data_IF_373569525130
#
_entry.id   IF_373569525130
#
_cell.length_a   1.000
_cell.length_b   1.000
_cell.length_c   1.000
_cell.angle_alpha   90.00
_cell.angle_beta   90.00
_cell.angle_gamma   90.00
#
_symmetry.space_group_name_H-M   'P 1'
#
loop_
_entity.id
_entity.type
_entity.pdbx_description
1 polymer ?
#
# COMPACT_ATOMS: atom_id res chain seq x y z
N UNK A 1 -56.53 11.34 4.85
CA UNK A 1 -55.27 11.25 5.17
C UNK A 1 -54.37 10.72 4.39
N UNK A 2 -53.46 11.80 4.22
CA UNK A 2 -52.67 11.01 3.08
C UNK A 2 -51.17 10.62 3.44
N UNK A 3 -50.72 9.48 3.08
CA UNK A 3 -49.50 8.75 3.65
C UNK A 3 -48.78 9.14 2.99
N UNK A 4 -47.71 10.35 3.64
CA UNK A 4 -46.38 10.02 2.56
C UNK A 4 -45.55 8.90 2.47
N UNK A 5 -45.12 8.42 1.85
CA UNK A 5 -43.84 7.15 1.42
C UNK A 5 -42.76 8.05 1.80
N UNK A 6 -42.23 8.07 2.78
CA UNK A 6 -40.83 8.73 2.32
C UNK A 6 -39.71 8.01 1.91
N UNK A 7 -39.64 7.46 0.82
CA UNK A 7 -38.48 6.13 0.11
C UNK A 7 -37.37 7.15 0.44
N UNK A 8 -36.22 6.64 1.64
CA UNK A 8 -35.01 6.69 1.83
C UNK A 8 -34.00 6.02 0.53
N UNK A 9 -33.85 6.30 -0.49
CA UNK A 9 -32.49 6.20 -1.03
C UNK A 9 -31.60 6.36 -0.80
N UNK A 10 -31.14 5.32 0.25
CA UNK A 10 -29.34 4.79 0.57
C UNK A 10 -28.81 4.31 -1.09
N UNK A 11 -27.79 5.60 -1.50
CA UNK A 11 -26.86 4.95 -2.14
C UNK A 11 -25.82 4.47 -1.16
N UNK A 12 -25.81 3.23 -1.34
CA UNK A 12 -24.94 2.17 -0.78
C UNK A 12 -24.06 2.42 -1.86
N UNK A 13 -22.62 2.82 -1.67
CA UNK A 13 -21.46 2.97 -3.08
C UNK A 13 -21.36 0.99 -3.07
N UNK A 14 -21.41 1.06 -4.41
CA UNK A 14 -21.18 -0.10 -5.34
C UNK A 14 -19.89 -0.46 -5.13
N UNK A 15 -19.24 -1.08 -4.26
CA UNK A 15 -17.84 -1.29 -4.58
C UNK A 15 -17.12 -2.12 -5.76
N UNK A 16 -17.42 -1.35 -6.92
CA UNK A 16 -16.86 -1.62 -8.22
C UNK A 16 -15.46 -1.91 -7.73
N UNK A 17 -14.84 -3.22 -7.69
CA UNK A 17 -13.36 -3.31 -7.93
C UNK A 17 -12.66 -2.55 -9.11
N UNK A 18 -11.97 -1.98 -8.49
CA UNK A 18 -11.11 -0.81 -9.55
C UNK A 18 -9.82 -1.71 -10.02
N UNK A 19 -9.94 -1.55 -11.23
CA UNK A 19 -9.10 -2.95 -12.18
C UNK A 19 -7.69 -2.13 -11.29
N UNK A 20 -6.24 -3.27 -11.51
CA UNK A 20 -5.23 -3.05 -11.30
C UNK A 20 -4.79 -2.27 -9.80
N UNK A 21 -5.58 -2.37 -9.11
CA UNK A 21 -5.58 -2.16 -7.36
C UNK A 21 -5.26 -3.46 -6.54
N UNK A 22 -4.50 -2.85 -5.54
CA UNK A 22 -3.99 -4.35 -4.88
C UNK A 22 -5.09 -4.51 -3.34
N UNK A 23 -6.03 -5.60 -3.06
CA UNK A 23 -6.72 -5.20 -2.27
C UNK A 23 -6.93 -7.11 -1.41
N UNK A 24 -7.23 -6.59 -0.20
CA UNK A 24 -7.49 -7.85 0.49
C UNK A 24 -8.48 -8.67 0.55
N UNK A 25 -9.18 -9.84 0.86
CA UNK A 25 -10.33 -10.52 0.29
C UNK A 25 -10.57 -10.94 1.49
N UNK A 26 -11.78 -10.25 2.76
CA UNK A 26 -11.63 -11.44 3.49
C UNK A 26 -13.09 -11.93 3.57
N UNK A 27 -13.05 -13.22 3.84
CA UNK A 27 -14.44 -13.80 3.84
C UNK A 27 -15.56 -13.42 4.62
N UNK A 28 -16.90 -13.47 4.23
CA UNK A 28 -18.34 -13.10 4.36
C UNK A 28 -18.56 -13.74 5.69
N UNK A 29 -18.17 -14.39 6.24
CA UNK A 29 -18.90 -15.55 7.10
C UNK A 29 -17.64 -15.75 8.24
N UNK A 30 -16.59 -16.10 8.58
CA UNK A 30 -15.02 -15.90 8.78
C UNK A 30 -14.90 -14.38 8.43
N UNK A 31 -13.49 -14.26 9.72
CA UNK A 31 -12.44 -13.63 9.73
C UNK A 31 -11.40 -13.88 8.82
N UNK A 32 -11.57 -14.68 8.02
CA UNK A 32 -10.48 -15.24 7.37
C UNK A 32 -10.11 -14.39 6.00
N UNK A 33 -9.03 -14.55 5.41
CA UNK A 33 -8.54 -13.65 3.79
C UNK A 33 -8.01 -15.12 3.13
N UNK A 34 -8.70 -14.71 1.86
CA UNK A 34 -7.42 -15.40 0.93
C UNK A 34 -6.20 -15.00 1.07
N UNK A 35 -5.41 -16.17 1.03
CA UNK A 35 -4.20 -16.18 0.66
C UNK A 35 -3.11 -16.97 0.21
N UNK A 36 -2.31 -17.21 0.10
CA UNK A 36 -0.85 -18.50 -0.96
C UNK A 36 -0.39 -19.02 0.83
N UNK A 37 -0.46 -18.95 1.50
CA UNK A 37 0.01 -19.24 2.80
C UNK A 37 1.18 -18.62 3.26
N UNK A 38 2.08 -18.03 2.62
CA UNK A 38 3.48 -17.67 2.53
C UNK A 38 4.27 -18.92 1.34
N UNK A 39 3.49 -19.45 0.65
CA UNK A 39 3.90 -19.95 -0.35
C UNK A 39 4.21 -20.06 -1.92
N UNK A 40 5.14 -19.90 -2.78
CA UNK A 40 5.94 -19.07 -3.68
C UNK A 40 6.07 -19.93 -5.09
N UNK A 41 5.35 -21.10 -4.97
CA UNK A 41 5.14 -21.97 -5.84
C UNK A 41 4.31 -22.50 -6.94
N UNK A 42 4.66 -22.18 -8.10
CA UNK A 42 3.45 -23.09 -9.02
C UNK A 42 2.50 -24.08 -8.63
N UNK A 43 1.32 -24.45 -8.33
CA UNK A 43 0.39 -25.39 -7.57
C UNK A 43 0.20 -26.01 -6.39
N UNK A 44 1.04 -24.54 -5.75
CA UNK A 44 0.46 -24.58 -4.24
C UNK A 44 -0.90 -24.12 -4.02
N UNK A 45 -1.47 -24.81 -2.77
CA UNK A 45 -2.77 -25.03 -2.68
C UNK A 45 -3.04 -23.11 -1.33
N UNK A 46 -3.94 -22.83 -2.27
CA UNK A 46 -4.13 -21.49 -1.38
C UNK A 46 -5.31 -21.67 -0.14
N UNK A 47 -5.19 -20.75 0.81
CA UNK A 47 -6.17 -20.93 1.94
C UNK A 47 -6.49 -19.49 2.59
N UNK A 48 -7.45 -19.92 3.13
CA UNK A 48 -7.89 -18.66 4.16
C UNK A 48 -7.14 -18.75 5.52
N UNK A 49 -6.83 -17.34 5.89
CA UNK A 49 -5.76 -17.28 6.78
C UNK A 49 -6.70 -15.89 8.10
N UNK A 50 -6.38 -16.20 9.20
CA UNK A 50 -6.78 -14.72 9.93
C UNK A 50 -6.24 -13.65 9.84
N UNK A 51 -4.62 -13.97 9.52
CA UNK A 51 -4.14 -12.48 9.31
C UNK A 51 -3.55 -11.82 7.76
N UNK A 52 -3.72 -11.27 7.34
CA UNK A 52 -2.93 -10.55 5.76
C UNK A 52 -1.57 -10.30 6.10
N UNK A 53 -0.82 -11.52 6.18
CA UNK A 53 0.80 -11.29 6.02
C UNK A 53 1.32 -11.29 4.55
N UNK A 54 2.43 -11.64 4.23
CA UNK A 54 2.96 -12.41 2.87
C UNK A 54 1.82 -12.96 1.79
N UNK A 55 1.61 -12.45 1.06
CA UNK A 55 0.81 -13.07 -0.26
C UNK A 55 -0.83 -13.60 -0.03
N UNK A 56 -1.47 -12.33 1.03
CA UNK A 56 -2.35 -12.24 1.33
C UNK A 56 -3.35 -10.96 0.43
N UNK A 57 -2.63 -10.40 -0.34
CA UNK A 57 -2.74 -9.14 -1.45
C UNK A 57 -2.83 -9.67 -2.94
N UNK A 58 -3.96 -8.98 -3.51
CA UNK A 58 -4.66 -9.39 -4.95
C UNK A 58 -4.73 -8.26 -5.63
N UNK A 59 -4.24 -8.25 -7.15
CA UNK A 59 -4.45 -7.38 -8.07
C UNK A 59 -5.70 -8.41 -8.75
N UNK A 60 -6.40 -7.36 -9.24
CA UNK A 60 -7.86 -7.85 -10.20
C UNK A 60 -7.39 -7.27 -11.57
N UNK A 61 -6.23 -7.82 -12.38
CA UNK A 61 -6.59 -7.38 -13.98
C UNK A 61 -7.58 -7.72 -15.00
N UNK A 62 -7.96 -7.07 -15.34
CA UNK A 62 -8.95 -7.45 -16.69
C UNK A 62 -8.41 -8.03 -17.68
N UNK A 63 -9.39 -9.12 -17.93
CA UNK A 63 -9.09 -9.32 -19.44
C UNK A 63 -10.62 -9.85 -20.45
N UNK A 64 -10.67 -10.13 -21.35
CA UNK A 64 -11.58 -9.94 -22.43
C UNK A 64 -13.14 -10.64 -21.57
N UNK A 65 -13.95 -9.69 -21.81
CA UNK A 65 -15.53 -10.54 -21.39
C UNK A 65 -15.93 -9.94 -19.95
N UNK A 66 -15.39 -9.21 -19.33
CA UNK A 66 -15.62 -8.80 -18.25
C UNK A 66 -14.76 -9.84 -17.35
N UNK A 67 -13.88 -10.83 -17.52
CA UNK A 67 -12.91 -11.62 -17.02
C UNK A 67 -11.82 -11.06 -16.36
N UNK A 68 -11.28 -11.43 -15.02
CA UNK A 68 -10.35 -11.00 -14.74
C UNK A 68 -9.18 -12.26 -14.50
N UNK A 69 -7.69 -11.80 -14.49
CA UNK A 69 -7.20 -12.91 -14.15
C UNK A 69 -6.73 -11.86 -12.51
N UNK A 70 -6.28 -12.64 -11.67
CA UNK A 70 -5.88 -12.42 -9.99
C UNK A 70 -5.08 -12.59 -9.45
N UNK A 71 -4.12 -11.60 -9.51
CA UNK A 71 -2.80 -11.91 -9.25
C UNK A 71 -1.93 -12.09 -7.43
N UNK A 72 -1.15 -12.62 -7.46
CA UNK A 72 -0.78 -12.52 -5.87
C UNK A 72 0.05 -11.18 -6.29
N UNK A 73 0.08 -10.42 -4.91
CA UNK A 73 1.58 -9.33 -4.76
C UNK A 73 3.01 -9.93 -4.49
N UNK A 74 2.99 -10.79 -3.70
CA UNK A 74 4.35 -11.52 -3.32
C UNK A 74 4.97 -12.88 -4.36
N UNK A 75 3.80 -13.79 -4.52
CA UNK A 75 4.48 -14.59 -5.85
C UNK A 75 4.17 -13.99 -7.20
N UNK A 76 3.90 -13.27 -7.79
CA UNK A 76 3.61 -12.58 -8.49
C UNK A 76 2.55 -13.71 -9.65
N UNK A 77 2.16 -15.31 -8.74
CA UNK A 77 1.21 -16.13 -9.85
C UNK A 77 -0.30 -15.29 -9.39
N UNK A 78 -0.67 -16.11 -10.16
CA UNK A 78 -2.53 -16.19 -10.48
C UNK A 78 -3.21 -16.81 -9.81
N UNK A 79 -4.40 -16.74 -9.06
CA UNK A 79 -5.47 -17.85 -8.68
C UNK A 79 -5.33 -18.44 -9.65
N UNK A 80 -5.52 -19.70 -9.38
CA UNK A 80 -6.10 -21.32 -10.71
C UNK A 80 -6.97 -21.94 -10.12
N UNK A 81 -7.76 -22.77 -10.93
CA UNK A 81 -8.23 -23.99 -10.89
C UNK A 81 -7.87 -25.24 -11.30
N UNK A 82 -6.91 -24.93 -12.34
CA UNK A 82 -6.39 -25.84 -13.17
C UNK A 82 -7.11 -26.48 -14.21
N UNK A 83 -8.28 -25.55 -14.14
CA UNK A 83 -9.59 -26.24 -15.20
C UNK A 83 -10.31 -27.11 -14.76
N UNK A 84 -10.12 -27.90 -13.44
CA UNK A 84 -10.93 -28.71 -12.86
C UNK A 84 -12.45 -27.90 -12.09
N UNK A 85 -13.43 -28.93 -12.60
CA UNK A 85 -14.97 -28.80 -12.72
C UNK A 85 -15.67 -28.99 -11.22
N UNK A 86 -15.44 -29.75 -10.68
CA UNK A 86 -15.28 -30.77 -9.45
C UNK A 86 -15.48 -29.56 -8.66
N UNK A 87 -16.85 -29.79 -8.00
CA UNK A 87 -17.01 -29.36 -6.75
C UNK A 87 -15.87 -29.62 -5.58
N UNK A 88 -15.40 -29.24 -4.27
CA UNK A 88 -14.14 -29.40 -3.53
C UNK A 88 -12.98 -29.87 -4.24
N UNK A 89 -12.72 -29.62 -5.16
CA UNK A 89 -11.24 -28.99 -5.96
C UNK A 89 -10.36 -27.77 -5.41
N UNK A 90 -9.44 -28.57 -5.12
CA UNK A 90 -8.31 -27.14 -4.47
C UNK A 90 -8.71 -25.59 -5.37
N UNK A 91 -8.14 -24.30 -4.91
CA UNK A 91 -7.67 -23.60 -5.54
C UNK A 91 -6.33 -23.47 -5.50
N UNK A 92 -5.30 -23.16 -6.28
CA UNK A 92 -4.10 -22.92 -6.29
C UNK A 92 -3.73 -21.99 -7.07
N UNK A 93 -2.16 -21.80 -6.93
CA UNK A 93 -1.85 -20.35 -7.57
C UNK A 93 -1.02 -20.68 -8.85
N UNK A 94 -0.79 -20.13 -10.12
CA UNK A 94 0.25 -20.38 -11.37
C UNK A 94 0.49 -19.41 -12.07
N UNK A 95 1.95 -19.40 -12.97
CA UNK A 95 2.60 -18.88 -12.78
C UNK A 95 2.31 -18.53 -14.74
N UNK A 96 1.59 -19.33 -15.13
CA UNK A 96 1.31 -19.71 -16.55
C UNK A 96 -0.56 -20.08 -16.62
N UNK A 97 -0.97 -18.12 -16.55
CA UNK A 97 -2.34 -18.48 -16.49
C UNK A 97 -3.40 -18.96 -17.72
N UNK A 98 -3.58 -19.96 -17.58
CA UNK A 98 -4.77 -20.24 -18.49
C UNK A 98 -6.28 -20.13 -18.38
N UNK A 99 -7.26 -20.61 -19.03
CA UNK A 99 -8.38 -21.04 -18.96
C UNK A 99 -9.47 -20.98 -17.77
N UNK A 100 -8.51 -21.75 -16.71
CA UNK A 100 -8.77 -22.13 -15.26
C UNK A 100 -8.47 -20.75 -14.39
N UNK A 101 -7.73 -19.93 -15.06
CA UNK A 101 -6.93 -18.75 -14.06
C UNK A 101 -8.03 -17.39 -14.26
N UNK A 102 -9.35 -17.59 -15.02
CA UNK A 102 -10.29 -16.47 -15.63
C UNK A 102 -11.49 -17.01 -14.90
N UNK A 103 -11.25 -15.89 -13.90
CA UNK A 103 -12.70 -15.32 -13.08
C UNK A 103 -14.01 -14.71 -13.23
N UNK A 104 -14.99 -14.45 -13.47
CA UNK A 104 -15.92 -13.48 -13.43
C UNK A 104 -16.13 -13.11 -11.93
N UNK A 105 -16.43 -11.73 -12.02
CA UNK A 105 -16.62 -11.04 -10.31
C UNK A 105 -17.80 -10.29 -10.39
N UNK A 106 -18.82 -11.41 -9.41
CA UNK A 106 -20.26 -11.09 -9.15
C UNK A 106 -20.19 -10.02 -7.52
N UNK A 107 -20.70 -9.16 -8.36
CA UNK A 107 -21.14 -7.90 -7.58
C UNK A 107 -21.86 -8.15 -6.33
N UNK A 108 -22.52 -8.22 -4.78
CA UNK A 108 -23.99 -8.42 -4.24
C UNK A 108 -23.50 -7.12 -3.86
N UNK A 109 -25.01 -7.28 -3.20
CA UNK A 109 -25.59 -5.95 -2.24
C UNK A 109 -24.42 -5.84 -1.11
N UNK A 110 -24.29 -4.80 -0.53
CA UNK A 110 -23.71 -4.67 0.48
C UNK A 110 -21.97 -4.75 0.39
N UNK A 111 -21.76 -4.86 -0.79
CA UNK A 111 -20.53 -4.90 -1.37
C UNK A 111 -19.48 -6.11 -1.34
N UNK A 112 -19.77 -7.09 -0.98
CA UNK A 112 -19.35 -8.18 -1.45
C UNK A 112 -19.39 -9.01 -2.98
N UNK A 113 -18.69 -9.77 -2.63
CA UNK A 113 -18.27 -10.44 -4.21
C UNK A 113 -18.66 -11.59 -4.17
N UNK A 114 -18.53 -12.14 -5.22
CA UNK A 114 -18.58 -14.05 -5.53
C UNK A 114 -17.42 -14.10 -6.64
N UNK A 115 -16.48 -15.20 -6.78
CA UNK A 115 -15.06 -14.98 -7.63
C UNK A 115 -16.05 -16.90 -8.38
N UNK A 116 -16.36 -16.31 -9.69
CA UNK A 116 -16.52 -17.46 -10.27
C UNK A 116 -15.47 -18.01 -11.23
N UNK A 117 -15.32 -19.22 -11.51
CA UNK A 117 -14.20 -19.49 -12.37
C UNK A 117 -14.93 -19.91 -13.69
N UNK A 118 -14.26 -19.25 -14.83
CA UNK A 118 -15.17 -19.29 -15.86
C UNK A 118 -15.20 -20.84 -16.99
N UNK A 119 -14.83 -21.61 -16.19
CA UNK A 119 -14.34 -22.95 -17.22
C UNK A 119 -15.52 -24.10 -15.97
N UNK A 120 -15.25 -23.88 -14.59
CA UNK A 120 -16.48 -24.72 -13.77
C UNK A 120 -17.82 -24.33 -13.70
N UNK A 121 -17.86 -22.51 -14.21
CA UNK A 121 -19.24 -22.08 -13.28
C UNK A 121 -19.32 -22.15 -11.57
N UNK A 122 -18.01 -22.61 -11.28
CA UNK A 122 -17.82 -22.77 -9.70
C UNK A 122 -17.50 -21.79 -9.03
N UNK A 123 -17.70 -21.09 -7.61
CA UNK A 123 -17.17 -20.66 -6.86
C UNK A 123 -15.76 -20.57 -5.84
N UNK A 124 -15.22 -19.51 -5.45
CA UNK A 124 -14.08 -20.13 -4.52
C UNK A 124 -14.77 -19.93 -3.10
N UNK A 125 -14.88 -20.72 -2.31
CA UNK A 125 -15.37 -20.98 -0.94
C UNK A 125 -14.09 -21.31 -0.31
N UNK A 126 -14.53 -21.55 1.67
CA UNK A 126 -13.60 -22.25 2.36
C UNK A 126 -14.11 -23.65 2.35
N UNK A 127 -13.37 -24.57 2.47
CA UNK A 127 -13.60 -25.64 3.06
C UNK A 127 -13.99 -26.12 4.77
N UNK A 128 -13.41 -24.88 5.37
CA UNK A 128 -14.36 -24.95 7.03
C UNK A 128 -13.82 -23.45 7.56
N UNK A 129 -14.33 -23.11 8.85
CA UNK A 129 -13.97 -22.16 8.96
C UNK A 129 -12.76 -21.75 10.28
N UNK A 130 -11.97 -23.05 10.02
CA UNK A 130 -10.36 -22.80 10.80
C UNK A 130 -9.53 -22.14 9.88
N UNK A 131 -8.72 -21.86 10.62
CA UNK A 131 -7.38 -20.69 10.19
C UNK A 131 -6.57 -21.87 9.25
N UNK A 132 -6.24 -21.00 7.84
CA UNK A 132 -5.36 -22.15 6.95
C UNK A 132 -5.97 -23.05 6.16
N UNK A 133 -7.61 -23.29 6.41
CA UNK A 133 -8.37 -24.34 5.39
C UNK A 133 -8.02 -23.93 4.25
N UNK A 134 -8.40 -24.60 3.19
CA UNK A 134 -8.09 -24.91 1.79
C UNK A 134 -9.03 -24.16 1.30
N UNK A 135 -8.73 -23.18 0.40
CA UNK A 135 -9.96 -22.81 -0.56
C UNK A 135 -9.98 -24.08 -1.71
N UNK A 136 -11.58 -24.03 -2.07
CA UNK A 136 -12.15 -24.74 -2.71
C UNK A 136 -13.15 -24.20 -3.81
N UNK A 137 -13.66 -25.15 -5.03
CA UNK A 137 -14.59 -24.92 -5.64
C UNK A 137 -16.01 -25.25 -5.11
N UNK A 138 -16.87 -24.45 -4.95
CA UNK A 138 -17.84 -24.73 -4.31
C UNK A 138 -19.08 -23.84 -5.35
N UNK A 139 -20.26 -24.77 -5.38
CA UNK A 139 -21.84 -24.16 -5.68
C UNK A 139 -21.66 -22.83 -4.71
N UNK A 140 -23.10 -22.15 -5.62
CA UNK A 140 -23.26 -21.08 -4.92
C UNK A 140 -24.18 -21.20 -3.74
N UNK A 141 -24.40 -20.35 -2.74
CA UNK A 141 -25.96 -20.11 -1.63
C UNK A 141 -25.40 -20.83 -0.21
N UNK A 142 -24.21 -20.21 0.11
CA UNK A 142 -23.39 -20.24 1.25
C UNK A 142 -22.36 -18.83 1.88
N UNK A 143 -22.53 -18.44 2.84
CA UNK A 143 -21.48 -17.20 3.28
C UNK A 143 -20.10 -17.34 3.35
N UNK A 144 -19.86 -18.83 3.07
CA UNK A 144 -18.53 -18.91 2.96
C UNK A 144 -17.80 -18.84 1.31
N UNK A 145 -18.64 -18.87 0.45
CA UNK A 145 -18.03 -18.16 -0.81
C UNK A 145 -17.70 -16.69 -1.24
N UNK A 146 -18.32 -15.88 -0.01
CA UNK A 146 -19.19 -14.21 0.13
C UNK A 146 -17.52 -13.89 0.49
N UNK A 147 -16.97 -12.92 -0.58
CA UNK A 147 -15.26 -12.44 -0.02
C UNK A 147 -15.77 -10.44 0.02
N UNK A 148 -15.34 -9.80 0.85
CA UNK A 148 -15.34 -8.59 1.23
C UNK A 148 -14.07 -7.99 0.94
N UNK A 149 -14.23 -7.46 -0.80
CA UNK A 149 -12.73 -6.83 -0.90
C UNK A 149 -12.70 -5.41 -0.11
N UNK A 150 -11.19 -5.38 0.35
CA UNK A 150 -10.66 -3.87 0.78
C UNK A 150 -9.59 -3.24 0.55
N UNK A 151 -9.39 -2.52 0.00
CA UNK A 151 -8.32 -1.48 -1.02
C UNK A 151 -6.80 -1.63 0.34
N UNK A 152 -5.98 -2.23 -0.52
CA UNK A 152 -4.88 -2.19 0.07
C UNK A 152 -4.58 -0.45 0.10
N UNK A 153 -4.71 0.41 1.41
CA UNK A 153 -4.04 1.51 1.32
C UNK A 153 -2.47 0.99 1.62
N UNK A 154 -1.88 1.45 0.75
CA UNK A 154 -0.04 1.57 0.90
C UNK A 154 -0.12 2.68 1.76
N UNK A 155 -0.13 2.87 2.77
CA UNK A 155 0.35 4.26 3.38
C UNK A 155 2.10 4.14 3.77
N UNK A 156 2.32 4.52 2.72
CA UNK A 156 3.57 5.21 2.39
C UNK A 156 3.89 5.83 3.06
N UNK A 157 4.25 5.94 4.75
CA UNK A 157 4.78 6.60 5.72
C UNK A 157 5.46 8.10 5.14
N UNK A 158 6.16 8.90 5.86
CA UNK A 158 6.83 9.76 5.22
C UNK A 158 8.10 8.95 4.57
N UNK A 159 8.54 9.32 3.11
CA UNK A 159 9.80 8.88 2.86
C UNK A 159 10.88 9.05 3.19
N UNK A 160 11.99 7.56 3.47
CA UNK A 160 12.77 7.85 4.51
C UNK A 160 14.28 8.85 3.93
N UNK A 161 14.99 9.71 4.33
CA UNK A 161 16.24 10.71 4.15
C UNK A 161 17.16 9.70 3.44
N UNK A 162 17.18 8.37 3.58
CA UNK A 162 18.22 7.58 2.91
C UNK A 162 18.05 7.32 1.16
N UNK A 163 16.74 7.84 0.67
CA UNK A 163 16.10 7.75 -0.34
C UNK A 163 16.14 9.40 -1.55
N UNK A 164 16.69 9.70 -2.07
CA UNK A 164 16.77 11.36 -2.46
C UNK A 164 15.60 11.00 -3.81
N UNK A 165 15.62 9.84 -4.75
CA UNK A 165 15.09 9.55 -5.18
C UNK A 165 13.41 9.44 -5.12
N UNK A 166 13.34 9.66 -3.43
CA UNK A 166 11.74 9.58 -2.92
C UNK A 166 11.09 10.62 -3.18
N UNK A 167 12.04 11.76 -3.46
CA UNK A 167 11.54 13.21 -3.48
C UNK A 167 11.40 13.88 -4.70
N UNK A 168 10.34 14.70 -4.84
CA UNK A 168 10.63 15.90 -6.05
C UNK A 168 10.62 17.12 -6.13
N UNK A 169 10.87 18.10 -7.29
CA UNK A 169 10.89 19.57 -6.34
C UNK A 169 9.35 19.62 -6.23
N UNK A 170 8.96 21.02 -5.19
CA UNK A 170 7.87 21.23 -5.43
C UNK A 170 7.21 22.76 -5.73
N UNK A 171 8.70 23.56 -5.88
CA UNK A 171 8.95 24.73 -6.01
C UNK A 171 10.06 25.18 -7.24
N UNK A 172 10.07 24.39 -8.17
CA UNK A 172 11.01 24.38 -9.78
C UNK A 172 12.89 24.10 -9.16
N UNK A 173 12.26 23.91 -7.70
CA UNK A 173 14.31 23.58 -7.27
C UNK A 173 15.17 22.64 -7.72
N UNK A 174 16.34 22.40 -7.59
CA UNK A 174 16.92 21.26 -7.36
C UNK A 174 16.76 20.32 -6.07
N UNK A 175 16.67 19.36 -6.42
CA UNK A 175 16.87 18.05 -4.89
C UNK A 175 18.19 17.82 -4.34
N UNK A 176 18.62 18.31 -3.26
CA UNK A 176 19.86 18.11 -2.64
C UNK A 176 19.88 17.29 -0.98
N UNK A 177 20.97 17.29 -0.77
CA UNK A 177 21.44 16.71 0.73
C UNK A 177 21.62 17.93 1.78
N UNK A 178 20.79 17.90 2.69
CA UNK A 178 21.43 19.02 3.85
C UNK A 178 21.88 18.62 5.07
N UNK A 179 22.88 18.49 5.68
CA UNK A 179 23.05 17.98 6.61
C UNK A 179 23.34 19.09 7.73
N UNK A 180 23.16 18.94 9.15
CA UNK A 180 22.34 20.03 9.75
C UNK A 180 22.23 19.92 11.29
N UNK A 181 23.03 20.67 12.21
CA UNK A 181 23.08 20.08 13.53
C UNK A 181 22.75 21.22 14.27
N UNK A 182 22.71 22.58 14.14
CA UNK A 182 21.67 23.60 15.14
C UNK A 182 21.63 24.91 13.77
N UNK A 183 21.49 26.01 14.17
CA UNK A 183 21.09 27.59 13.35
C UNK A 183 22.43 27.87 13.33
N UNK A 184 23.15 27.36 12.20
CA UNK A 184 24.17 28.52 11.91
C UNK A 184 25.40 26.78 11.10
N UNK A 185 24.83 25.74 11.35
CA UNK A 185 25.74 24.50 11.25
C UNK A 185 24.93 23.50 9.81
N UNK A 186 24.94 24.28 8.90
CA UNK A 186 24.55 23.99 7.21
C UNK A 186 25.20 23.59 6.26
N UNK A 187 25.43 22.21 5.77
CA UNK A 187 26.04 22.20 4.78
C UNK A 187 25.04 21.30 3.55
N UNK A 188 24.88 21.72 2.13
CA UNK A 188 24.51 21.51 1.22
C UNK A 188 25.12 20.48 0.27
N UNK A 189 24.98 19.38 -0.24
CA UNK A 189 25.74 18.69 -0.75
C UNK A 189 24.76 18.64 -2.28
N UNK A 190 25.63 18.58 -3.26
CA UNK A 190 25.28 18.48 -4.74
C UNK A 190 24.74 19.77 -5.15
N UNK A 191 24.61 20.84 -4.52
CA UNK A 191 24.57 22.12 -5.31
C UNK A 191 25.19 23.23 -4.57
N UNK A 192 25.56 24.06 -5.26
CA UNK A 192 26.52 25.61 -5.09
C UNK A 192 25.25 26.05 -4.19
N UNK A 193 25.05 26.64 -3.27
CA UNK A 193 23.96 27.65 -2.61
C UNK A 193 24.42 29.34 -2.57
N UNK A 194 23.41 30.05 -3.38
CA UNK A 194 23.39 31.90 -3.52
C UNK A 194 22.47 32.25 -2.32
N UNK A 195 23.24 33.63 -2.26
CA UNK A 195 22.02 34.47 -1.38
C UNK A 195 20.81 34.75 -2.39
N UNK A 196 19.66 34.99 -1.66
CA UNK A 196 18.53 34.99 -2.36
C UNK A 196 17.80 33.93 -2.35
N UNK A 197 18.64 32.51 -2.16
CA UNK A 197 17.80 31.44 -2.76
C UNK A 197 17.29 30.84 -1.20
N UNK A 198 15.99 29.65 -1.39
CA UNK A 198 15.42 29.23 -0.55
C UNK A 198 15.78 28.21 0.01
N UNK A 199 15.24 27.37 0.92
CA UNK A 199 15.79 25.97 1.08
C UNK A 199 14.76 25.46 1.78
N UNK A 200 13.92 24.03 1.45
CA UNK A 200 12.70 23.79 1.41
C UNK A 200 13.17 22.27 1.97
N UNK A 201 12.92 22.27 3.66
CA UNK A 201 13.04 20.80 4.43
C UNK A 201 11.71 19.69 3.38
N UNK A 202 11.67 18.81 3.03
CA UNK A 202 10.59 17.87 2.77
C UNK A 202 10.33 17.27 3.99
N UNK A 203 8.62 16.89 4.01
CA UNK A 203 8.22 15.85 5.33
C UNK A 203 8.71 14.72 4.80
N UNK A 204 9.63 14.24 5.76
CA UNK A 204 10.79 12.68 5.66
C UNK A 204 10.41 12.40 7.38
N UNK A 205 11.28 11.00 6.84
CA UNK A 205 11.46 10.42 8.25
C UNK A 205 12.87 10.25 8.42
N UNK A 206 13.73 10.57 9.63
CA UNK A 206 15.63 10.20 9.40
C UNK A 206 15.75 8.91 10.10
N UNK A 207 16.63 8.43 8.72
CA UNK A 207 17.36 7.10 9.48
C UNK A 207 18.47 7.81 10.65
N UNK A 208 18.32 7.55 11.74
CA UNK A 208 18.83 8.61 13.24
C UNK A 208 20.14 7.60 13.12
N UNK A 209 21.52 8.08 13.27
CA UNK A 209 22.62 7.77 13.84
C UNK A 209 22.41 8.10 15.22
N UNK A 210 22.27 7.23 15.86
CA UNK A 210 22.26 7.13 17.30
C UNK A 210 20.66 8.12 17.93
N UNK A 211 20.13 7.41 18.26
CA UNK A 211 19.01 8.05 19.13
C UNK A 211 18.87 7.88 20.61
N UNK A 212 20.21 8.32 21.19
CA UNK A 212 20.20 8.40 22.90
C UNK A 212 20.36 9.60 22.91
N UNK A 213 19.16 10.20 23.48
CA UNK A 213 19.14 11.75 24.40
C UNK A 213 18.61 12.82 22.98
N UNK A 214 17.83 12.33 21.88
CA UNK A 214 17.51 13.03 20.53
C UNK A 214 16.54 14.41 21.23
N UNK A 215 16.55 15.41 20.32
CA UNK A 215 15.69 16.85 21.08
C UNK A 215 14.39 16.47 20.45
N UNK A 216 14.15 15.67 18.91
CA UNK A 216 13.35 16.04 18.37
C UNK A 216 12.32 14.50 17.56
N UNK A 217 11.66 14.64 17.17
CA UNK A 217 10.78 13.04 16.59
C UNK A 217 11.64 12.86 15.49
N UNK A 218 12.31 11.74 14.56
CA UNK A 218 13.00 11.23 13.93
C UNK A 218 12.00 10.76 12.57
N UNK A 219 10.64 10.31 13.72
CA UNK A 219 9.69 10.23 12.00
C UNK A 219 8.96 11.23 11.86
N UNK A 220 8.83 12.32 12.40
CA UNK A 220 8.27 13.52 11.94
C UNK A 220 9.47 15.03 12.68
N UNK A 221 10.32 15.16 12.06
CA UNK A 221 11.08 16.10 12.60
C UNK A 221 10.86 17.21 12.28
N UNK A 222 10.68 18.28 13.21
CA UNK A 222 10.20 19.87 13.35
C UNK A 222 10.57 20.57 12.42
N UNK A 223 11.73 20.73 11.51
CA UNK A 223 12.01 20.94 10.87
C UNK A 223 11.11 20.98 9.04
N UNK A 224 10.83 19.66 9.16
CA UNK A 224 10.40 19.47 7.62
C UNK A 224 9.30 20.27 7.29
N UNK A 225 8.71 20.54 6.21
CA UNK A 225 7.85 21.17 5.68
C UNK A 225 7.64 22.78 5.84
N UNK A 226 9.13 22.87 6.76
CA UNK A 226 9.60 24.60 6.29
C UNK A 226 10.50 25.04 5.03
N UNK A 227 10.12 26.52 5.16
CA UNK A 227 11.22 27.05 3.98
C UNK A 227 12.05 28.30 4.84
N UNK A 228 13.52 28.32 4.15
CA UNK A 228 14.40 29.30 4.77
C UNK A 228 14.77 29.79 3.59
N UNK A 229 15.05 31.30 3.78
CA UNK A 229 15.96 31.98 2.88
C UNK A 229 17.63 32.02 3.13
N UNK A 230 18.19 32.13 2.30
CA UNK A 230 19.44 32.21 2.19
C UNK A 230 19.95 33.73 2.66
N UNK A 231 20.62 34.39 3.37
CA UNK A 231 21.07 35.79 3.35
C UNK A 231 22.26 35.72 3.24
N UNK A 232 23.28 34.76 3.58
CA UNK A 232 24.92 34.73 3.42
C UNK A 232 25.00 33.25 3.67
N UNK A 233 26.15 33.06 2.24
CA UNK A 233 26.67 31.73 2.23
C UNK A 233 28.29 31.61 2.86
N UNK A 234 29.15 32.47 2.79
CA UNK A 234 30.45 32.65 3.39
C UNK A 234 30.40 33.41 4.75
N UNK A 235 30.84 33.04 5.73
CA UNK A 235 32.14 31.75 5.79
C UNK A 235 31.23 30.54 6.01
N UNK A 236 29.75 31.02 6.57
CA UNK A 236 28.71 29.81 6.75
C UNK A 236 27.06 30.33 6.21
N UNK A 237 26.02 29.55 5.81
CA UNK A 237 24.74 29.77 5.51
C UNK A 237 24.45 30.31 6.52
N UNK A 238 24.00 31.62 6.34
CA UNK A 238 22.99 32.28 7.32
C UNK A 238 21.38 32.20 6.57
N UNK A 239 20.87 32.25 7.47
CA UNK A 239 19.34 31.67 7.09
C UNK A 239 18.53 33.28 7.43
N UNK A 240 17.24 33.27 7.27
CA UNK A 240 16.64 34.46 7.72
C UNK A 240 15.61 34.20 8.98
N UNK A 241 16.08 33.36 9.65
CA UNK A 241 15.11 32.73 10.69
C UNK A 241 15.87 31.27 11.50
N UNK A 242 15.99 31.01 12.66
CA UNK A 242 16.65 29.93 13.72
C UNK A 242 16.11 28.55 12.57
N UNK A 243 16.89 27.35 13.09
CA UNK A 243 16.06 26.14 12.63
C UNK A 243 15.95 26.09 13.91
N UNK A 244 14.67 24.76 14.05
CA UNK A 244 14.83 24.37 15.22
C UNK A 244 15.53 23.34 16.10
N UNK A 245 15.36 23.61 17.24
CA UNK A 245 16.69 22.37 17.89
C UNK A 245 16.98 21.39 17.65
N UNK A 246 17.69 20.63 16.73
CA UNK A 246 17.70 19.13 16.25
C UNK A 246 19.11 18.62 16.99
N UNK A 247 19.07 18.09 17.71
CA UNK A 247 20.54 17.65 18.70
C UNK A 247 20.15 16.17 19.35
N UNK A 248 21.38 15.15 19.25
CA UNK A 248 21.73 14.52 20.60
C UNK A 248 22.98 14.15 21.39
N UNK A 249 23.06 13.44 22.09
CA UNK A 249 24.00 13.98 23.37
C UNK A 249 25.01 13.69 22.71
N UNK A 250 25.43 13.18 21.35
CA UNK A 250 26.64 13.12 20.74
C UNK A 250 27.03 14.24 19.80
N UNK A 251 26.13 15.51 19.95
CA UNK A 251 26.18 16.24 19.05
C UNK A 251 25.79 16.22 17.37
N UNK A 252 25.29 15.12 16.83
CA UNK A 252 25.84 15.00 15.48
C UNK A 252 25.17 15.31 14.25
N UNK A 253 26.19 15.71 13.68
CA UNK A 253 24.83 16.23 12.01
C UNK A 253 24.01 15.48 11.95
N UNK A 254 22.77 15.55 11.36
CA UNK A 254 21.77 15.24 10.64
C UNK A 254 21.68 14.97 9.48
N UNK A 255 21.57 14.01 8.33
CA UNK A 255 21.31 14.68 6.81
C UNK A 255 19.97 14.35 6.87
N UNK A 256 19.51 15.42 5.79
CA UNK A 256 18.27 15.67 5.17
C UNK A 256 17.93 15.51 3.65
N UNK A 257 17.03 15.52 3.27
CA UNK A 257 16.91 15.34 1.63
C UNK A 257 15.70 17.25 1.62
N UNK A 258 15.96 17.84 0.56
CA UNK A 258 16.02 19.70 0.51
C UNK A 258 15.55 19.93 -0.46
N UNK A 259 14.59 21.18 -0.91
CA UNK A 259 14.63 21.49 -2.25
C UNK A 259 15.57 22.92 -2.47
N UNK A 260 16.32 23.17 -3.20
CA UNK A 260 16.78 24.63 -3.38
C UNK A 260 16.50 25.17 -3.96
N UNK A 261 15.71 26.34 -4.08
CA UNK A 261 15.44 27.03 -4.76
C UNK A 261 15.53 28.60 -5.22
#
# INVERSE_FOLDING_TARGET
MTLFMCITFIVQAQTTIKPNTWYTLQNGKSDTFIGNGGKMEAGDIMVAKQRVLIGGHWKFIPNDNGLYKIQNKASKMYLASYGKTNIGSRVRQTDTPGSGALWRIVQLQGGSVLLQNKVSLLFIGIASENNQTDLVQARALTSRITWKPAEVVVNKGLPRNTNINAFRPRHGGKIAMAYVRNTGEITIEGIKPRNGQRIYFFPQQLVAANKKGLSFNPKKPSICGKTFLIRRVLPTILLNKPMPNMRNRKKQKFMFIVEVF
#
